data_IF_331684412553
#
_entry.id   IF_331684412553
#
_cell.length_a   1.000
_cell.length_b   1.000
_cell.length_c   1.000
_cell.angle_alpha   90.00
_cell.angle_beta   90.00
_cell.angle_gamma   90.00
#
_symmetry.space_group_name_H-M   'P 1'
#
loop_
_entity.id
_entity.type
_entity.pdbx_description
1 polymer ?
#
# COMPACT_ATOMS: atom_id res chain seq x y z
N UNK A 1 -38.56 10.08 -10.55
CA UNK A 1 -38.26 11.52 -10.76
C UNK A 1 -37.07 11.57 -12.21
N UNK A 2 -38.19 11.55 -12.84
CA UNK A 2 -37.32 11.37 -14.68
C UNK A 2 -35.93 12.03 -14.86
N UNK A 3 -35.77 13.13 -14.44
CA UNK A 3 -34.65 14.18 -14.24
C UNK A 3 -33.50 13.55 -13.55
N UNK A 4 -33.64 12.60 -12.41
CA UNK A 4 -32.47 12.13 -11.82
C UNK A 4 -31.90 11.15 -12.54
N UNK A 5 -32.44 10.19 -13.11
CA UNK A 5 -32.04 9.19 -14.06
C UNK A 5 -31.30 9.51 -15.39
N UNK A 6 -31.47 10.58 -15.86
CA UNK A 6 -30.95 11.42 -17.09
C UNK A 6 -29.84 11.30 -16.50
N UNK A 7 -29.04 11.93 -15.63
CA UNK A 7 -28.35 13.22 -15.21
C UNK A 7 -27.18 11.32 -15.06
N UNK A 8 -27.59 9.93 -14.36
CA UNK A 8 -26.85 9.14 -14.50
C UNK A 8 -26.79 8.29 -15.66
N UNK A 9 -27.51 8.18 -16.61
CA UNK A 9 -27.60 7.42 -17.92
C UNK A 9 -26.22 8.49 -18.88
N UNK A 10 -26.63 9.49 -18.71
CA UNK A 10 -25.41 10.67 -19.05
C UNK A 10 -24.17 10.66 -18.36
N UNK A 11 -23.89 10.32 -17.21
CA UNK A 11 -22.85 10.05 -17.08
C UNK A 11 -22.33 8.66 -16.95
N UNK A 12 -22.93 7.54 -17.48
CA UNK A 12 -22.87 6.24 -18.07
C UNK A 12 -22.53 6.58 -19.87
N UNK A 13 -22.55 7.71 -19.91
CA UNK A 13 -22.23 8.11 -21.41
C UNK A 13 -23.03 7.42 -22.66
N UNK A 14 -24.41 7.32 -21.76
CA UNK A 14 -25.49 7.18 -22.97
C UNK A 14 -26.20 8.54 -23.52
N UNK A 15 -26.19 8.81 -25.01
CA UNK A 15 -27.22 10.32 -25.26
C UNK A 15 -28.58 9.78 -25.47
N UNK A 16 -29.23 10.28 -24.50
CA UNK A 16 -30.63 9.67 -24.35
C UNK A 16 -31.27 10.93 -24.58
N UNK A 17 -32.35 11.10 -25.06
CA UNK A 17 -33.40 12.06 -25.57
C UNK A 17 -34.54 11.38 -24.20
N UNK A 18 -34.75 12.24 -23.87
CA UNK A 18 -36.27 11.61 -22.57
C UNK A 18 -37.24 12.88 -23.26
N UNK A 19 -38.33 12.33 -23.60
CA UNK A 19 -39.31 13.13 -24.04
C UNK A 19 -40.45 12.43 -22.87
N UNK A 20 -40.76 13.43 -22.46
CA UNK A 20 -41.53 13.48 -21.31
C UNK A 20 -42.92 13.37 -21.77
N UNK A 21 -43.34 11.93 -21.44
CA UNK A 21 -45.33 11.79 -21.60
C UNK A 21 -46.11 11.72 -20.54
N UNK A 22 -46.89 12.64 -20.24
CA UNK A 22 -47.63 12.71 -19.21
C UNK A 22 -48.94 10.98 -19.07
N UNK A 23 -48.15 10.58 -18.23
CA UNK A 23 -49.34 9.29 -17.28
C UNK A 23 -48.67 8.06 -18.50
N UNK A 24 -48.02 7.99 -18.73
CA UNK A 24 -47.12 6.50 -19.43
C UNK A 24 -45.78 6.28 -18.36
N UNK A 25 -46.10 5.31 -16.92
CA UNK A 25 -44.88 4.88 -16.63
C UNK A 25 -43.59 4.59 -17.71
N UNK A 26 -42.44 5.01 -17.52
CA UNK A 26 -41.09 4.75 -18.65
C UNK A 26 -40.80 3.40 -18.34
N UNK A 27 -41.36 2.61 -19.54
CA UNK A 27 -40.91 1.23 -19.59
C UNK A 27 -39.45 1.38 -20.44
N UNK A 28 -38.25 0.84 -20.19
CA UNK A 28 -37.14 0.96 -21.60
C UNK A 28 -38.51 -0.38 -22.64
N UNK A 29 -38.08 -0.22 -23.97
CA UNK A 29 -38.57 -0.86 -24.81
C UNK A 29 -37.41 -2.08 -24.84
N UNK A 30 -37.86 -3.14 -24.47
CA UNK A 30 -37.39 -4.62 -24.08
C UNK A 30 -36.92 -5.35 -25.56
N UNK A 31 -37.63 -4.79 -26.67
CA UNK A 31 -37.63 -5.11 -28.22
C UNK A 31 -36.47 -4.16 -28.82
N UNK A 32 -35.81 -2.81 -28.20
CA UNK A 32 -35.31 -2.70 -29.41
C UNK A 32 -33.78 -2.68 -29.34
N UNK A 33 -33.22 -3.27 -30.55
CA UNK A 33 -32.06 -3.89 -30.52
C UNK A 33 -31.00 -3.01 -30.69
N UNK A 34 -30.72 -1.72 -30.50
CA UNK A 34 -29.45 -0.98 -30.53
C UNK A 34 -29.66 -0.74 -28.56
N UNK A 35 -31.03 -0.95 -28.13
CA UNK A 35 -30.79 -0.83 -26.79
C UNK A 35 -29.74 -2.10 -26.18
N UNK A 36 -30.53 -3.68 -26.58
CA UNK A 36 -29.90 -4.38 -26.62
C UNK A 36 -28.07 -4.43 -26.57
N UNK A 37 -28.10 -4.06 -27.80
CA UNK A 37 -26.68 -4.18 -28.15
C UNK A 37 -25.81 -3.18 -27.41
N UNK A 38 -26.39 -1.75 -26.63
CA UNK A 38 -25.99 -1.15 -26.06
C UNK A 38 -25.42 -1.42 -24.65
N UNK A 39 -26.16 -2.22 -24.19
CA UNK A 39 -26.40 -2.98 -23.00
C UNK A 39 -25.33 -4.16 -22.66
N UNK A 40 -25.43 -4.99 -23.69
CA UNK A 40 -24.29 -5.79 -24.31
C UNK A 40 -22.84 -5.40 -23.91
N UNK A 41 -22.81 -3.88 -24.52
CA UNK A 41 -21.16 -3.32 -24.86
C UNK A 41 -21.07 -2.72 -23.57
N UNK A 42 -22.03 -2.19 -22.76
CA UNK A 42 -21.53 -1.83 -21.54
C UNK A 42 -21.12 -2.73 -20.42
N UNK A 43 -22.33 -3.82 -20.50
CA UNK A 43 -21.94 -5.37 -19.60
C UNK A 43 -20.65 -5.57 -19.97
N UNK A 44 -19.93 -5.56 -20.82
CA UNK A 44 -18.70 -6.21 -21.17
C UNK A 44 -17.43 -5.45 -20.76
N UNK A 45 -17.90 -3.83 -21.03
CA UNK A 45 -16.98 -3.15 -20.94
C UNK A 45 -16.83 -2.93 -19.37
N UNK A 46 -18.09 -3.22 -18.34
CA UNK A 46 -17.81 -3.23 -16.82
C UNK A 46 -17.07 -4.39 -16.47
N UNK A 47 -17.51 -5.80 -17.07
CA UNK A 47 -16.95 -6.99 -16.73
C UNK A 47 -15.14 -6.83 -16.46
N UNK A 48 -14.87 -6.30 -18.30
CA UNK A 48 -13.13 -5.90 -18.13
C UNK A 48 -12.56 -5.40 -17.22
N UNK A 49 -13.68 -4.37 -17.19
CA UNK A 49 -12.92 -3.19 -16.02
C UNK A 49 -12.65 -4.10 -14.92
N UNK A 50 -13.90 -4.49 -13.99
CA UNK A 50 -13.53 -5.06 -12.77
C UNK A 50 -13.12 -6.26 -12.67
N UNK A 51 -13.09 -7.07 -13.39
CA UNK A 51 -11.94 -8.40 -13.53
C UNK A 51 -10.47 -8.07 -13.64
N UNK A 52 -10.61 -6.22 -13.98
CA UNK A 52 -8.50 -5.64 -13.83
C UNK A 52 -8.59 -5.51 -12.28
N UNK A 53 -10.16 -4.88 -11.87
CA UNK A 53 -9.68 -4.34 -10.58
C UNK A 53 -9.57 -5.49 -9.22
N UNK A 54 -10.09 -6.48 -9.65
CA UNK A 54 -10.36 -7.53 -8.95
C UNK A 54 -8.37 -8.47 -9.07
N UNK A 55 -8.14 -8.47 -10.27
CA UNK A 55 -6.64 -8.86 -10.39
C UNK A 55 -5.46 -7.86 -9.82
N UNK A 56 -5.53 -6.80 -9.67
CA UNK A 56 -4.82 -6.04 -9.54
C UNK A 56 -5.23 -5.65 -7.69
N UNK A 57 -6.06 -6.15 -6.75
CA UNK A 57 -6.50 -6.19 -5.64
C UNK A 57 -6.35 -7.88 -5.05
N UNK A 58 -6.13 -8.98 -5.73
CA UNK A 58 -5.40 -10.25 -5.79
C UNK A 58 -4.31 -10.15 -5.54
N UNK A 59 -3.14 -9.24 -6.34
CA UNK A 59 -2.16 -8.76 -6.32
C UNK A 59 -1.46 -8.33 -5.19
N UNK A 60 -2.26 -6.86 -4.75
CA UNK A 60 -2.13 -6.78 -3.33
C UNK A 60 -1.75 -7.56 -2.34
N UNK A 61 -3.10 -8.37 -2.05
CA UNK A 61 -3.14 -9.22 -0.60
C UNK A 61 -2.42 -10.37 -1.24
N UNK A 62 -1.87 -10.35 -2.32
CA UNK A 62 -0.15 -11.89 -2.44
C UNK A 62 0.81 -10.60 -2.05
N UNK A 63 0.94 -9.53 -1.94
CA UNK A 63 1.73 -8.38 -1.42
C UNK A 63 2.67 -8.46 -2.24
N UNK A 64 2.47 -8.72 -4.12
CA UNK A 64 3.10 -8.62 -5.13
C UNK A 64 3.03 -7.24 -5.62
N UNK A 65 3.41 -6.57 -5.20
CA UNK A 65 3.07 -4.80 -5.21
C UNK A 65 3.47 -4.26 -7.03
N UNK A 66 4.43 -4.66 -7.36
CA UNK A 66 4.96 -4.57 -8.79
C UNK A 66 3.67 -5.35 -9.64
N UNK A 67 3.30 -6.03 -9.36
CA UNK A 67 1.85 -6.10 -10.07
C UNK A 67 0.90 -5.85 -9.90
N UNK A 68 0.49 -5.39 -8.70
CA UNK A 68 -0.47 -4.37 -8.60
C UNK A 68 -0.37 -3.00 -9.30
N UNK A 69 0.67 -2.73 -8.98
CA UNK A 69 0.76 -1.25 -9.28
C UNK A 69 0.47 -1.46 -11.34
N UNK A 70 1.13 -2.22 -11.78
CA UNK A 70 0.94 -2.29 -13.05
C UNK A 70 -0.33 -2.39 -13.68
N UNK A 71 -1.43 -3.41 -12.63
CA UNK A 71 -1.93 -3.65 -13.27
C UNK A 71 -3.57 -2.38 -13.34
N UNK A 72 -3.24 -1.21 -12.04
CA UNK A 72 -3.76 -0.58 -11.96
C UNK A 72 -3.66 1.08 -12.80
N UNK A 73 -2.25 0.69 -13.09
CA UNK A 73 -1.64 1.62 -14.53
C UNK A 73 -2.47 0.97 -15.47
N UNK A 74 -2.39 0.07 -16.30
CA UNK A 74 -3.35 -0.27 -17.37
C UNK A 74 -4.58 -0.36 -17.16
N UNK A 75 -6.04 -0.54 -15.51
CA UNK A 75 -6.85 0.03 -15.58
C UNK A 75 -7.02 1.57 -16.21
N UNK A 76 -6.32 2.29 -15.65
CA UNK A 76 -6.58 4.02 -15.91
C UNK A 76 -6.02 4.42 -16.90
N UNK A 77 -5.12 3.40 -17.76
CA UNK A 77 -4.70 3.58 -19.18
C UNK A 77 -6.13 3.47 -19.99
N UNK A 78 -6.96 2.50 -20.04
CA UNK A 78 -7.45 2.06 -20.75
C UNK A 78 -9.56 2.45 -20.35
N UNK A 79 -9.41 2.99 -19.19
CA UNK A 79 -10.78 3.66 -18.87
C UNK A 79 -10.08 4.87 -17.71
N UNK A 80 -9.47 6.00 -17.99
CA UNK A 80 -9.48 7.29 -17.45
C UNK A 80 -10.21 7.62 -16.81
N UNK A 81 -11.90 7.99 -16.76
CA UNK A 81 -13.01 8.37 -16.48
C UNK A 81 -14.12 7.37 -15.94
N UNK A 82 -13.95 5.97 -15.80
CA UNK A 82 -14.77 5.46 -15.30
C UNK A 82 -14.64 5.42 -13.80
N UNK A 83 -16.62 5.40 -13.38
CA UNK A 83 -16.69 5.34 -12.27
C UNK A 83 -15.37 4.65 -11.09
N UNK A 84 -15.19 4.97 -10.50
CA UNK A 84 -14.07 4.76 -9.45
C UNK A 84 -12.42 4.63 -10.15
N UNK A 85 -12.28 5.51 -10.81
CA UNK A 85 -11.05 5.69 -10.95
C UNK A 85 -10.47 6.51 -10.34
N UNK A 86 -10.92 7.67 -9.30
CA UNK A 86 -10.33 8.10 -8.34
C UNK A 86 -9.39 7.39 -7.59
N UNK A 87 -10.38 6.07 -7.09
CA UNK A 87 -9.91 5.16 -5.98
C UNK A 87 -8.99 4.72 -6.34
N UNK A 88 -8.66 4.00 -7.54
CA UNK A 88 -7.53 3.86 -7.82
C UNK A 88 -6.83 4.47 -8.19
N UNK A 89 -6.91 5.63 -8.54
CA UNK A 89 -5.45 6.94 -8.14
C UNK A 89 -4.92 7.02 -7.07
N UNK A 90 -5.81 6.90 -6.20
CA UNK A 90 -5.86 7.57 -4.72
C UNK A 90 -4.82 6.01 -4.26
N UNK A 91 -5.20 4.35 -4.79
CA UNK A 91 -4.89 3.10 -4.44
C UNK A 91 -3.41 3.32 -4.90
N UNK A 92 -3.04 3.37 -6.18
CA UNK A 92 -2.30 3.42 -7.04
C UNK A 92 -0.67 4.63 -6.04
N UNK A 93 -1.22 5.24 -5.88
CA UNK A 93 -0.59 6.47 -5.03
C UNK A 93 -0.32 6.19 -3.46
N UNK A 94 -0.78 5.28 -3.36
CA UNK A 94 -0.20 4.37 -1.60
C UNK A 94 0.40 3.60 -2.07
N UNK A 95 0.15 2.57 -3.12
CA UNK A 95 0.99 1.66 -3.45
C UNK A 95 2.59 2.01 -3.94
N UNK A 96 2.69 3.40 -4.12
CA UNK A 96 3.98 3.82 -4.89
C UNK A 96 4.76 4.64 -3.98
N UNK A 97 3.60 5.00 -2.86
CA UNK A 97 4.66 5.84 -1.55
C UNK A 97 4.95 4.72 -0.29
N UNK A 98 4.50 3.52 -0.78
CA UNK A 98 5.03 2.58 0.36
C UNK A 98 6.27 2.47 -0.32
N UNK A 99 6.81 2.16 -1.37
CA UNK A 99 7.98 2.37 -2.08
C UNK A 99 9.13 3.18 -1.60
N UNK A 100 8.66 4.03 -1.56
CA UNK A 100 9.36 5.78 -0.88
C UNK A 100 9.58 5.81 0.88
N UNK A 101 8.50 5.13 1.72
CA UNK A 101 8.58 5.17 3.09
C UNK A 101 9.33 3.78 2.70
N UNK A 102 10.53 3.56 3.12
CA UNK A 102 11.31 2.99 4.36
C UNK A 102 10.42 2.25 5.08
N UNK A 103 10.73 0.28 4.92
CA UNK A 103 10.28 -0.38 6.03
C UNK A 103 10.25 0.43 7.12
N UNK A 104 8.76 -0.04 8.23
CA UNK A 104 8.78 1.03 9.31
C UNK A 104 9.77 0.83 10.30
N UNK A 105 10.96 1.42 10.36
CA UNK A 105 11.53 1.97 11.25
C UNK A 105 10.78 2.80 12.15
N UNK A 106 10.18 1.88 13.03
CA UNK A 106 9.66 2.19 14.16
C UNK A 106 9.85 3.70 14.54
N UNK A 107 8.70 4.14 14.29
CA UNK A 107 8.59 5.89 14.96
C UNK A 107 10.49 6.21 15.56
N UNK A 108 9.88 7.66 14.83
CA UNK A 108 11.30 8.57 15.55
C UNK A 108 11.15 8.76 17.15
N UNK A 109 11.77 8.27 18.20
CA UNK A 109 12.18 8.31 19.15
C UNK A 109 11.73 9.33 19.64
N UNK A 110 10.43 9.49 20.16
CA UNK A 110 9.84 10.36 21.12
C UNK A 110 10.54 9.85 22.77
N UNK A 111 11.64 10.42 23.11
CA UNK A 111 12.18 9.80 24.31
C UNK A 111 12.22 8.53 25.00
N UNK A 112 12.71 7.97 23.81
CA UNK A 112 13.05 6.26 23.90
C UNK A 112 13.48 6.06 25.61
N UNK A 113 13.22 5.18 26.33
CA UNK A 113 13.76 5.51 27.73
C UNK A 113 14.80 4.49 27.98
N UNK A 114 15.95 5.72 28.09
CA UNK A 114 17.53 4.74 28.31
C UNK A 114 17.74 3.49 27.97
N UNK A 115 16.98 3.03 29.20
CA UNK A 115 16.97 1.54 29.27
C UNK A 115 16.82 1.07 27.76
N UNK A 116 15.56 0.83 27.08
CA UNK A 116 14.84 0.46 25.62
C UNK A 116 16.06 0.42 24.87
N UNK A 117 16.64 2.00 25.17
CA UNK A 117 18.07 2.16 23.63
C UNK A 117 18.93 1.40 24.46
N UNK A 118 19.07 0.90 25.17
CA UNK A 118 20.55 -0.04 25.41
C UNK A 118 20.09 -1.20 25.26
N UNK A 119 18.84 -1.66 25.01
CA UNK A 119 18.41 -3.20 25.44
C UNK A 119 18.70 -3.22 23.30
N UNK A 120 17.88 -2.43 23.00
CA UNK A 120 17.89 -2.35 21.40
C UNK A 120 19.73 -2.57 21.08
N UNK A 121 20.15 -1.62 21.59
CA UNK A 121 22.26 -1.89 21.03
C UNK A 121 22.64 -2.89 21.19
N UNK A 122 22.31 -3.61 22.31
CA UNK A 122 22.95 -5.00 22.66
C UNK A 122 22.90 -6.34 22.12
N UNK A 123 21.40 -5.90 21.69
CA UNK A 123 20.46 -7.15 20.68
C UNK A 123 21.51 -6.92 19.12
N UNK A 124 21.90 -5.84 18.76
CA UNK A 124 22.07 -5.58 17.59
C UNK A 124 23.50 -6.56 18.09
N UNK A 125 24.34 -5.82 18.76
CA UNK A 125 25.57 -6.52 18.69
C UNK A 125 25.88 -7.77 19.32
N UNK A 126 25.12 -8.14 20.10
CA UNK A 126 25.07 -9.66 20.07
C UNK A 126 24.38 -10.36 18.51
N UNK A 127 23.67 -10.27 17.81
CA UNK A 127 23.18 -10.70 16.58
C UNK A 127 24.63 -10.04 15.30
N UNK A 128 25.22 -9.20 15.83
CA UNK A 128 26.54 -8.93 14.70
C UNK A 128 27.86 -10.44 15.28
N UNK A 129 27.88 -10.38 16.93
CA UNK A 129 28.79 -11.18 17.16
C UNK A 129 28.19 -12.64 16.63
N UNK A 130 27.17 -12.95 16.55
CA UNK A 130 26.59 -14.45 15.96
C UNK A 130 26.80 -14.40 14.85
N UNK A 131 27.07 -13.40 13.55
CA UNK A 131 26.94 -12.85 12.59
C UNK A 131 28.53 -13.22 12.20
N UNK A 132 29.69 -13.00 12.81
CA UNK A 132 30.84 -12.86 12.73
C UNK A 132 31.19 -11.40 12.71
N UNK A 133 30.47 -10.30 12.19
CA UNK A 133 30.71 -9.13 12.26
C UNK A 133 31.36 -8.56 13.72
N UNK A 134 32.83 -8.77 14.10
CA UNK A 134 33.27 -8.23 15.53
C UNK A 134 33.37 -6.72 15.16
N UNK A 135 33.40 -6.60 14.36
CA UNK A 135 33.78 -4.40 14.09
C UNK A 135 32.25 -4.09 14.18
N UNK A 136 31.65 -3.97 14.04
CA UNK A 136 30.39 -3.81 13.71
C UNK A 136 29.74 -3.92 15.13
N UNK A 137 29.33 -4.81 15.55
CA UNK A 137 28.92 -5.23 17.44
C UNK A 137 29.75 -4.16 18.26
N UNK A 138 31.38 -4.07 17.96
CA UNK A 138 32.14 -2.83 18.60
C UNK A 138 31.90 -1.63 18.75
N UNK A 139 31.03 -0.98 17.72
CA UNK A 139 30.69 -0.27 17.26
C UNK A 139 29.13 0.37 17.73
N UNK A 140 28.40 -0.44 18.12
CA UNK A 140 27.29 -0.24 18.87
C UNK A 140 28.02 -0.59 20.13
N UNK A 141 28.46 -1.39 21.06
CA UNK A 141 28.76 -1.37 22.43
C UNK A 141 29.77 -0.22 22.59
N UNK A 142 30.72 0.40 21.72
CA UNK A 142 30.86 1.82 22.24
C UNK A 142 29.84 2.99 22.50
N UNK A 143 28.84 2.98 21.71
CA UNK A 143 27.79 3.87 21.47
C UNK A 143 27.31 3.46 23.33
N UNK A 144 26.50 2.58 23.47
CA UNK A 144 26.09 2.60 24.86
C UNK A 144 27.17 3.08 26.03
N UNK A 145 28.94 2.99 25.83
CA UNK A 145 29.73 3.32 27.33
C UNK A 145 30.20 4.73 27.14
N UNK A 146 29.13 5.27 25.42
CA UNK A 146 29.36 7.27 25.49
C UNK A 146 28.22 7.32 25.33
N UNK A 147 26.80 6.92 25.94
CA UNK A 147 25.70 7.41 25.84
C UNK A 147 25.16 7.36 27.45
N UNK A 148 25.71 6.04 27.56
CA UNK A 148 25.53 5.48 29.41
C UNK A 148 26.31 4.86 29.99
N UNK A 149 26.83 5.85 30.76
CA UNK A 149 28.49 4.98 31.37
C UNK A 149 28.57 4.25 33.07
N UNK A 150 27.27 4.87 33.55
CA UNK A 150 26.76 4.14 34.59
C UNK A 150 25.90 3.71 34.90
N UNK A 151 25.64 3.01 33.38
CA UNK A 151 24.43 1.63 33.63
C UNK A 151 24.74 0.67 33.91
N UNK A 152 23.95 -0.03 34.38
CA UNK A 152 24.46 -1.73 34.04
C UNK A 152 24.45 -1.86 32.54
N UNK A 153 24.12 -0.94 31.89
CA UNK A 153 24.39 -1.79 30.27
C UNK A 153 25.58 -1.26 30.66
N UNK A 154 26.23 -0.19 30.81
CA UNK A 154 27.82 -0.23 30.46
C UNK A 154 28.52 -1.60 31.25
N UNK A 155 28.33 -1.92 32.13
CA UNK A 155 28.83 -2.81 32.18
C UNK A 155 28.77 -4.51 31.79
N UNK A 156 27.30 -4.11 31.39
CA UNK A 156 27.07 -5.79 30.28
C UNK A 156 28.33 -5.13 29.12
N UNK A 157 28.08 -4.02 28.26
CA UNK A 157 28.90 -4.10 27.18
C UNK A 157 30.37 -3.62 26.91
N UNK A 158 30.73 -3.59 28.21
CA UNK A 158 32.28 -4.29 28.50
C UNK A 158 32.57 -5.34 28.77
N UNK A 159 31.72 -5.63 29.53
CA UNK A 159 32.33 -7.24 29.68
C UNK A 159 31.80 -8.01 28.15
N UNK A 160 30.96 -7.92 27.49
CA UNK A 160 31.22 -8.42 26.04
C UNK A 160 32.21 -8.16 25.18
N UNK A 161 32.81 -6.59 24.93
CA UNK A 161 33.73 -6.10 24.38
C UNK A 161 35.07 -6.60 24.90
N UNK A 162 35.40 -7.13 26.15
CA UNK A 162 36.68 -8.22 26.89
C UNK A 162 36.05 -9.62 26.11
N UNK A 163 35.07 -10.07 26.22
CA UNK A 163 35.02 -11.55 25.51
C UNK A 163 35.48 -11.62 24.49
N UNK A 164 34.83 -10.44 23.35
CA UNK A 164 35.31 -10.66 22.00
C UNK A 164 36.90 -10.67 21.47
N UNK A 165 37.03 -9.32 22.75
CA UNK A 165 38.48 -9.41 22.15
C UNK A 165 39.63 -10.52 23.00
N UNK A 166 39.38 -11.59 24.00
CA UNK A 166 40.00 -12.40 23.60
C UNK A 166 39.39 -13.79 22.70
N UNK A 167 38.82 -13.92 22.28
CA UNK A 167 38.07 -14.80 21.03
C UNK A 167 38.26 -14.35 19.80
N UNK A 168 39.14 -13.28 19.74
CA UNK A 168 39.59 -12.31 18.88
C UNK A 168 41.26 -12.85 18.38
N UNK A 169 42.29 -13.11 18.76
CA UNK A 169 43.42 -13.38 19.40
C UNK A 169 43.42 -14.69 19.14
#
# INVERSE_FOLDING_TARGET
NARRAVGSYKRWGAEVTFEPWEGLGHRPDDRSEGLRQWLVTCASGRRARDGLEAKARSAEQAKDRATAIRLYEQYLAKWPGADGAERVRARLAALRSVGITTRPVTTAPDAADPDEQCRRWLTMARNYVNAGMKERARGYLKRILTAHPDTPWAAKAKAMLTRMNREGR
#
